data_IF_537177204768
#
_entry.id   IF_537177204768
#
_cell.length_a   1.000
_cell.length_b   1.000
_cell.length_c   1.000
_cell.angle_alpha   90.00
_cell.angle_beta   90.00
_cell.angle_gamma   90.00
#
_symmetry.space_group_name_H-M   'P 1'
#
loop_
_entity.id
_entity.type
_entity.pdbx_description
1 polymer ?
#
# COMPACT_ATOMS: atom_id res chain seq x y z
N UNK A 1 7.43 13.86 22.54
CA UNK A 1 6.47 13.11 22.59
C UNK A 1 6.19 12.59 20.78
N UNK A 2 6.45 11.65 20.32
CA UNK A 2 6.00 11.36 19.40
C UNK A 2 4.34 10.92 18.84
N UNK A 3 3.80 11.40 18.30
CA UNK A 3 2.29 12.15 17.94
C UNK A 3 1.87 11.18 16.69
N UNK A 4 1.14 10.14 16.99
CA UNK A 4 0.58 9.06 16.06
C UNK A 4 -0.65 8.74 15.62
N UNK A 5 -0.92 8.44 13.99
CA UNK A 5 -2.05 8.34 13.60
C UNK A 5 -1.83 6.76 13.31
N UNK A 6 -2.91 6.07 13.79
CA UNK A 6 -3.20 4.55 13.23
C UNK A 6 -4.37 4.83 12.18
N UNK A 7 -4.43 4.28 11.10
CA UNK A 7 -5.35 3.52 10.00
C UNK A 7 -5.35 2.42 9.66
N UNK A 8 -6.40 1.42 10.55
CA UNK A 8 -6.36 -0.21 10.42
C UNK A 8 -8.14 -0.59 9.89
N UNK A 9 -7.84 -1.21 9.20
CA UNK A 9 -9.95 -2.22 8.93
C UNK A 9 -10.19 -2.45 10.36
N UNK A 10 -9.60 -3.25 10.92
CA UNK A 10 -9.64 -4.43 12.08
C UNK A 10 -9.55 -3.67 13.35
N UNK A 11 -10.76 -3.20 13.63
CA UNK A 11 -10.33 -2.91 15.15
C UNK A 11 -10.26 -2.50 16.34
N UNK A 12 -10.35 -4.29 16.24
CA UNK A 12 -8.99 -5.05 17.15
C UNK A 12 -7.99 -4.96 16.99
N UNK A 13 -7.23 -5.37 15.79
CA UNK A 13 -5.91 -4.89 15.90
C UNK A 13 -5.17 -3.37 15.80
N UNK A 14 -6.25 -2.24 15.49
CA UNK A 14 -6.25 -1.02 15.60
C UNK A 14 -5.77 -0.62 17.16
N UNK A 15 -6.92 -0.91 18.09
CA UNK A 15 -6.66 -1.02 19.37
C UNK A 15 -5.82 -1.64 20.37
N UNK A 16 -5.27 -2.87 19.83
CA UNK A 16 -4.37 -3.38 20.12
C UNK A 16 -3.14 -2.26 19.71
N UNK A 17 -2.75 -2.06 18.53
CA UNK A 17 -1.72 -1.34 18.59
C UNK A 17 -1.22 0.26 19.15
N UNK A 18 -2.83 0.46 19.00
CA UNK A 18 -2.84 1.91 20.17
C UNK A 18 -2.12 1.87 21.44
N UNK A 19 -2.79 0.68 22.16
CA UNK A 19 -2.40 0.33 23.53
C UNK A 19 -0.84 0.30 23.61
N UNK A 20 -0.53 -0.99 22.70
CA UNK A 20 1.08 -1.35 22.75
C UNK A 20 1.86 -0.15 22.44
N UNK A 21 1.74 0.82 21.48
CA UNK A 21 2.31 2.24 21.28
C UNK A 21 1.76 3.23 22.41
N UNK A 22 0.88 3.28 23.20
CA UNK A 22 0.71 4.16 24.26
C UNK A 22 1.18 3.72 25.44
N UNK A 23 2.16 2.40 26.02
CA UNK A 23 2.74 1.93 26.67
C UNK A 23 4.07 2.63 26.63
N UNK A 24 4.48 2.91 25.27
CA UNK A 24 5.90 3.45 24.98
C UNK A 24 6.02 4.98 25.50
N UNK A 25 6.90 5.25 26.45
CA UNK A 25 6.91 6.33 27.35
C UNK A 25 6.90 8.12 26.34
N UNK A 26 7.55 7.59 25.33
CA UNK A 26 7.74 8.84 24.21
C UNK A 26 7.15 8.86 23.05
N UNK A 27 6.08 7.98 23.32
CA UNK A 27 4.79 7.61 22.07
C UNK A 27 3.43 8.16 22.73
N UNK A 28 2.43 8.75 21.74
CA UNK A 28 1.13 8.49 22.17
C UNK A 28 0.52 8.97 20.93
N UNK A 29 -0.96 7.90 20.83
CA UNK A 29 -1.68 8.01 19.90
C UNK A 29 -3.08 9.09 20.15
N UNK A 30 -2.54 9.70 19.02
CA UNK A 30 -3.88 10.83 18.91
C UNK A 30 -4.75 10.76 17.78
N UNK A 31 -4.90 9.91 16.81
CA UNK A 31 -5.86 9.35 16.22
C UNK A 31 -6.18 8.36 15.91
N UNK A 32 -7.44 7.32 15.51
CA UNK A 32 -7.45 6.23 14.75
C UNK A 32 -8.68 6.23 14.26
N UNK A 33 -8.37 5.55 12.93
CA UNK A 33 -9.41 5.78 11.73
C UNK A 33 -9.78 4.38 11.26
N UNK A 34 -10.56 4.16 11.06
CA UNK A 34 -10.96 2.45 10.07
C UNK A 34 -10.89 2.22 8.43
N UNK A 35 -11.42 3.86 7.63
CA UNK A 35 -10.81 3.81 6.39
C UNK A 35 -9.84 4.56 6.19
N UNK A 36 -9.22 4.55 4.86
CA UNK A 36 -8.07 5.33 3.93
C UNK A 36 -8.46 6.70 4.03
N UNK A 37 -9.76 6.88 3.30
CA UNK A 37 -10.09 8.05 3.06
C UNK A 37 -10.56 9.01 4.42
N UNK A 38 -10.17 8.49 5.24
CA UNK A 38 -10.52 9.46 6.89
C UNK A 38 -9.14 9.90 7.16
N UNK A 39 -8.05 9.25 7.02
CA UNK A 39 -6.56 9.88 6.91
C UNK A 39 -6.51 11.31 7.12
N UNK A 40 -6.24 12.01 5.85
CA UNK A 40 -5.88 13.01 5.46
C UNK A 40 -6.93 14.13 6.58
N UNK A 41 -7.97 14.08 7.32
CA UNK A 41 -8.67 14.74 7.52
C UNK A 41 -8.71 14.43 9.39
N UNK A 42 -8.33 13.37 9.72
CA UNK A 42 -7.57 12.83 11.43
C UNK A 42 -6.46 13.72 11.28
N UNK A 43 -5.45 13.69 9.91
CA UNK A 43 -4.16 13.74 10.20
C UNK A 43 -4.34 15.48 10.50
N UNK A 44 -5.32 16.35 9.94
CA UNK A 44 -5.34 17.82 9.81
C UNK A 44 -5.90 18.31 11.22
N UNK A 45 -6.63 17.33 11.99
CA UNK A 45 -7.24 17.70 13.17
C UNK A 45 -6.14 17.28 14.05
N UNK A 46 -5.50 16.34 13.94
CA UNK A 46 -4.92 15.60 14.92
C UNK A 46 -3.58 15.53 15.17
N UNK A 47 -2.75 16.07 13.90
CA UNK A 47 -1.20 16.88 13.50
C UNK A 47 -0.50 16.12 13.88
N UNK A 48 -0.28 14.40 13.99
CA UNK A 48 0.71 13.41 14.43
C UNK A 48 1.87 13.39 13.76
N UNK A 49 2.89 13.24 14.50
CA UNK A 49 4.01 13.25 13.83
C UNK A 49 4.57 12.30 12.53
N UNK A 50 3.94 10.62 13.61
CA UNK A 50 4.01 9.80 12.06
C UNK A 50 2.67 8.64 11.98
N UNK A 51 2.35 8.29 10.72
CA UNK A 51 1.04 8.09 10.38
C UNK A 51 1.36 6.61 10.24
N UNK A 52 0.40 5.52 11.21
CA UNK A 52 1.11 4.06 10.37
C UNK A 52 -0.42 3.73 10.09
N UNK A 53 -0.61 2.64 8.68
CA UNK A 53 -1.35 2.57 7.75
C UNK A 53 -1.32 1.23 7.47
N UNK A 54 -2.34 0.60 7.46
CA UNK A 54 -2.53 -0.38 6.68
C UNK A 54 -2.99 -0.08 5.53
N UNK A 55 -2.43 -1.46 4.62
CA UNK A 55 -2.88 -1.32 3.18
C UNK A 55 -4.21 -1.74 2.90
N UNK A 56 -4.68 -2.60 3.57
CA UNK A 56 -5.84 -3.00 2.99
C UNK A 56 -7.23 -1.98 3.70
N UNK A 57 -7.30 -1.15 3.48
CA UNK A 57 -8.81 -0.20 4.02
C UNK A 57 -9.78 0.14 2.91
N UNK A 58 -10.89 0.07 3.29
CA UNK A 58 -12.34 0.20 2.72
C UNK A 58 -11.92 2.58 2.49
N UNK A 59 -12.54 2.55 1.21
CA UNK A 59 -12.59 3.80 0.70
C UNK A 59 -11.73 4.53 -0.14
N UNK A 60 -10.13 4.35 0.63
CA UNK A 60 -8.79 4.22 -0.10
C UNK A 60 -8.21 3.36 0.92
N UNK A 61 -6.92 2.66 -0.40
CA UNK A 61 -6.30 1.67 0.44
C UNK A 61 -4.64 2.36 0.85
N UNK A 62 -4.13 1.99 2.07
CA UNK A 62 -2.65 2.70 2.73
C UNK A 62 -1.54 3.82 1.71
N UNK A 63 -1.74 2.85 0.40
CA UNK A 63 -1.36 3.42 -0.13
C UNK A 63 -1.46 4.46 -0.80
N UNK A 64 -2.30 4.49 -1.49
CA UNK A 64 -3.32 5.90 -2.09
C UNK A 64 -3.58 6.77 -0.92
N UNK A 65 -4.01 6.53 0.72
CA UNK A 65 -3.83 7.51 1.86
C UNK A 65 -3.05 8.35 1.75
N UNK A 66 -1.42 7.12 1.84
CA UNK A 66 -0.22 7.86 2.03
C UNK A 66 0.39 8.87 0.94
N UNK A 67 -0.32 8.54 -0.72
CA UNK A 67 -0.07 9.64 -1.08
C UNK A 67 -0.85 10.74 -1.44
N UNK A 68 -1.97 10.67 -0.64
CA UNK A 68 -2.81 12.05 -0.18
C UNK A 68 -2.46 12.63 0.74
N UNK A 69 -2.20 12.11 1.76
CA UNK A 69 -0.93 12.46 3.11
C UNK A 69 -0.07 13.15 2.82
N UNK A 70 1.11 12.57 2.06
CA UNK A 70 1.89 13.21 1.79
C UNK A 70 1.73 14.41 1.02
N UNK A 71 0.74 14.94 -0.12
CA UNK A 71 0.70 15.69 -0.75
C UNK A 71 0.09 16.85 0.05
N UNK A 72 -0.31 16.53 0.72
CA UNK A 72 -1.28 17.50 1.81
C UNK A 72 -0.58 17.95 3.09
N UNK A 73 0.08 17.02 3.52
CA UNK A 73 0.94 17.19 4.84
C UNK A 73 2.41 16.28 4.68
N UNK A 74 3.40 17.44 4.03
CA UNK A 74 4.67 16.59 3.77
C UNK A 74 5.62 16.31 5.00
N UNK A 75 5.01 17.13 5.83
CA UNK A 75 5.84 17.03 7.48
C UNK A 75 5.75 15.60 7.78
N UNK A 76 4.66 14.71 7.93
CA UNK A 76 3.93 13.93 8.07
C UNK A 76 4.62 13.04 7.94
N UNK A 77 5.66 11.51 8.61
CA UNK A 77 6.08 10.48 8.38
C UNK A 77 4.94 9.30 7.89
N UNK A 78 5.42 8.63 7.32
CA UNK A 78 4.17 7.19 7.30
C UNK A 78 5.07 6.28 6.95
N UNK A 79 4.25 5.30 7.84
CA UNK A 79 4.97 3.59 8.23
C UNK A 79 3.76 3.09 7.58
N UNK A 80 3.86 2.35 6.55
CA UNK A 80 2.77 1.19 6.23
C UNK A 80 3.41 0.10 6.77
N UNK A 81 1.80 -0.57 7.62
CA UNK A 81 1.61 -1.59 8.36
C UNK A 81 0.96 -2.77 7.34
N UNK A 82 1.12 -3.98 7.18
CA UNK A 82 0.31 -4.80 6.35
C UNK A 82 0.40 -5.99 7.08
N UNK A 83 -0.34 -7.14 6.70
CA UNK A 83 -0.42 -8.81 7.64
C UNK A 83 0.14 -9.22 6.32
N UNK A 84 0.64 -8.07 4.79
CA UNK A 84 0.97 -9.78 4.16
C UNK A 84 2.46 -8.32 3.28
N UNK A 85 3.47 -9.10 3.65
CA UNK A 85 4.92 -8.30 2.85
C UNK A 85 4.82 -8.97 1.99
N UNK A 86 4.25 -8.59 0.70
CA UNK A 86 4.14 -8.55 -0.89
C UNK A 86 4.74 -7.75 -1.39
N UNK A 87 5.85 -8.11 -2.50
CA UNK A 87 7.28 -7.57 -2.96
C UNK A 87 6.24 -6.43 -3.74
N UNK A 88 5.05 -6.04 -4.13
CA UNK A 88 4.35 -5.12 -4.88
C UNK A 88 4.06 -3.70 -3.92
N UNK A 89 3.89 -4.30 -2.95
CA UNK A 89 2.61 -3.05 -1.85
C UNK A 89 4.06 -2.38 -1.02
N UNK A 90 5.34 -3.04 -1.13
CA UNK A 90 6.62 -2.07 -0.65
C UNK A 90 7.03 -1.21 -1.78
N UNK A 91 7.14 -1.32 -3.24
CA UNK A 91 7.52 -0.56 -4.23
C UNK A 91 6.55 0.61 -4.11
N UNK A 92 5.50 0.09 -4.57
CA UNK A 92 4.44 1.22 -4.43
C UNK A 92 4.01 2.30 -3.51
N UNK A 93 4.56 1.55 -2.21
CA UNK A 93 4.68 2.42 -0.80
C UNK A 93 4.96 3.81 -1.06
N UNK A 94 6.94 2.52 -1.39
CA UNK A 94 7.84 3.70 -1.08
C UNK A 94 7.91 4.90 -2.27
N UNK A 95 6.97 5.01 -3.29
CA UNK A 95 6.87 5.78 -4.62
C UNK A 95 5.80 6.33 -4.55
N UNK A 96 5.07 6.08 -3.40
CA UNK A 96 3.54 6.97 -2.60
C UNK A 96 4.33 8.15 -2.04
N UNK A 97 5.93 7.95 -1.15
CA UNK A 97 6.38 8.83 -0.14
C UNK A 97 6.38 8.41 0.97
N UNK A 98 5.96 6.49 1.50
CA UNK A 98 6.32 6.32 2.53
C UNK A 98 7.56 6.10 3.03
N UNK A 99 7.63 6.32 4.26
CA UNK A 99 8.78 6.54 5.31
C UNK A 99 9.37 5.01 6.21
N UNK A 100 8.32 3.78 6.11
CA UNK A 100 8.72 2.52 6.60
C UNK A 100 7.67 1.80 5.93
N UNK A 101 8.15 0.47 5.87
CA UNK A 101 6.93 -0.58 5.87
C UNK A 101 7.36 -1.47 6.79
N UNK A 102 6.70 -2.21 7.35
CA UNK A 102 6.86 -3.11 8.25
C UNK A 102 5.26 -4.38 7.96
N UNK A 103 5.64 -5.31 8.48
CA UNK A 103 4.58 -6.21 8.83
C UNK A 103 4.24 -6.51 10.31
N UNK A 104 2.60 -6.92 10.34
CA UNK A 104 2.37 -6.99 11.52
C UNK A 104 2.46 -7.63 12.31
N UNK A 105 3.10 -9.10 12.29
CA UNK A 105 3.66 -10.24 12.45
C UNK A 105 5.24 -9.47 13.81
N UNK A 106 5.73 -8.13 13.22
CA UNK A 106 6.51 -7.58 13.69
C UNK A 106 6.28 -7.38 15.26
N UNK A 107 7.30 -7.72 15.97
CA UNK A 107 6.73 -7.61 17.83
C UNK A 107 6.96 -6.09 18.01
N UNK A 108 6.28 -5.80 18.71
CA UNK A 108 5.25 -4.54 19.41
C UNK A 108 6.50 -3.30 19.81
N UNK A 109 8.09 -4.25 20.37
CA UNK A 109 9.16 -2.80 20.57
C UNK A 109 9.62 -2.50 19.18
N UNK A 110 10.04 -3.84 18.05
CA UNK A 110 10.57 -3.47 16.67
C UNK A 110 9.81 -2.62 16.01
N UNK A 111 8.41 -2.69 16.07
CA UNK A 111 7.49 -1.34 15.84
C UNK A 111 7.87 -0.12 16.17
N UNK A 112 8.22 -0.23 17.45
CA UNK A 112 8.52 1.18 18.25
C UNK A 112 9.57 1.98 17.77
N UNK A 113 10.39 0.66 17.63
CA UNK A 113 12.26 1.22 17.15
C UNK A 113 11.86 1.79 15.79
N UNK A 114 11.08 0.91 15.20
CA UNK A 114 11.05 1.36 13.90
C UNK A 114 10.04 2.64 13.68
N UNK A 115 9.22 2.86 14.18
CA UNK A 115 8.36 4.51 14.55
C UNK A 115 9.58 5.39 14.63
N UNK A 116 10.33 5.62 15.84
CA UNK A 116 11.28 6.40 16.19
C UNK A 116 12.00 6.22 15.27
N UNK A 117 12.87 5.81 14.78
CA UNK A 117 13.54 5.73 13.58
C UNK A 117 13.22 7.00 12.49
N UNK A 118 12.01 6.25 11.77
CA UNK A 118 11.15 7.01 11.07
C UNK A 118 11.05 8.32 11.14
N UNK A 119 10.46 8.58 12.41
CA UNK A 119 10.50 10.01 13.30
C UNK A 119 11.52 10.80 12.67
N UNK A 120 12.54 10.06 13.26
CA UNK A 120 13.92 10.88 13.14
C UNK A 120 14.43 11.30 11.69
N UNK A 121 13.41 10.74 10.41
CA UNK A 121 13.70 10.83 8.80
C UNK A 121 14.51 10.23 8.36
N UNK A 122 14.92 8.73 9.09
CA UNK A 122 15.61 7.70 8.56
C UNK A 122 14.36 6.45 7.58
N UNK A 123 14.51 5.95 6.70
CA UNK A 123 14.08 5.20 6.15
C UNK A 123 14.22 3.44 6.89
N UNK A 124 12.68 2.79 7.47
CA UNK A 124 12.99 1.58 7.45
C UNK A 124 12.20 0.42 6.89
N UNK A 125 12.70 -0.16 6.43
CA UNK A 125 12.28 -1.54 5.51
C UNK A 125 12.67 -2.69 6.30
N UNK A 126 11.75 -3.42 5.78
CA UNK A 126 12.00 -5.24 6.80
C UNK A 126 13.25 -5.61 5.83
N UNK A 127 14.19 -5.75 6.22
CA UNK A 127 15.46 -6.72 5.15
C UNK A 127 14.67 -7.90 4.55
N UNK A 128 13.99 -8.36 5.26
CA UNK A 128 13.08 -9.42 4.00
C UNK A 128 12.51 -9.10 2.78
N UNK A 129 11.98 -8.60 3.02
CA UNK A 129 10.49 -7.29 2.05
C UNK A 129 11.60 -6.67 0.56
N UNK A 130 12.42 -6.51 1.62
CA UNK A 130 13.75 -5.56 0.55
C UNK A 130 14.54 -6.50 -0.28
N UNK A 131 14.70 -7.43 0.18
CA UNK A 131 15.43 -8.49 -1.00
C UNK A 131 13.95 -9.10 -1.84
N UNK A 132 13.12 -9.35 -1.11
CA UNK A 132 11.89 -9.98 -2.15
C UNK A 132 11.88 -9.42 -3.10
N UNK A 133 11.41 -7.93 -2.59
CA UNK A 133 11.22 -6.68 -3.74
C UNK A 133 12.20 -6.76 -4.97
N UNK A 134 13.54 -6.70 -4.73
CA UNK A 134 14.56 -6.53 -5.43
C UNK A 134 14.02 -7.72 -6.46
N UNK A 135 13.98 -9.48 -5.99
CA UNK A 135 14.07 -10.37 -6.46
C UNK A 135 13.11 -10.42 -7.70
N UNK A 136 11.51 -9.51 -7.60
CA UNK A 136 10.95 -9.66 -8.33
C UNK A 136 11.00 -8.96 -9.56
N UNK A 137 11.74 -7.65 -9.30
CA UNK A 137 12.67 -7.37 -10.85
C UNK A 137 11.74 -6.02 -11.55
N UNK A 138 11.40 -5.16 -12.77
CA UNK A 138 10.78 -4.35 -13.49
C UNK A 138 9.22 -5.52 -13.84
N UNK A 139 8.31 -4.88 -14.10
CA UNK A 139 7.54 -4.65 -14.80
C UNK A 139 7.54 -5.04 -16.16
N UNK A 140 7.23 -6.50 -16.55
CA UNK A 140 7.17 -7.27 -17.79
C UNK A 140 6.58 -6.30 -19.03
N UNK A 141 5.00 -5.71 -18.51
CA UNK A 141 4.37 -5.22 -18.95
C UNK A 141 4.41 -4.38 -19.49
N UNK A 142 4.27 -3.74 -20.83
CA UNK A 142 3.70 -2.43 -21.25
C UNK A 142 2.64 -1.34 -20.73
N UNK A 143 2.93 -0.08 -21.01
CA UNK A 143 1.67 1.05 -20.07
C UNK A 143 0.74 0.60 -20.57
N UNK A 144 0.14 -0.07 -22.08
CA UNK A 144 -0.71 -0.01 -22.77
C UNK A 144 -1.14 -1.98 -21.81
N UNK A 145 -0.53 -2.52 -21.87
CA UNK A 145 -0.67 -3.74 -20.85
C UNK A 145 -1.33 -3.92 -19.69
N UNK A 146 -0.66 -3.46 -18.80
CA UNK A 146 -1.13 -1.84 -17.95
C UNK A 146 -1.79 -1.99 -17.49
N UNK A 147 -2.72 -1.23 -18.91
CA UNK A 147 -4.02 -0.10 -18.88
C UNK A 147 -5.71 -1.00 -18.78
N UNK A 148 -5.11 -1.94 -19.62
CA UNK A 148 -5.55 -3.25 -19.88
C UNK A 148 -6.11 -3.62 -19.05
N UNK A 149 -5.20 -4.58 -18.31
CA UNK A 149 -5.07 -4.89 -16.85
C UNK A 149 -5.73 -4.59 -16.01
N UNK A 150 -5.64 -3.64 -15.84
CA UNK A 150 -6.64 -2.81 -14.57
C UNK A 150 -7.70 -2.30 -14.77
N UNK A 151 -8.46 -2.22 -15.74
CA UNK A 151 -9.43 -2.32 -16.48
C UNK A 151 -10.18 -3.35 -16.71
N UNK A 152 -9.48 -4.80 -16.40
CA UNK A 152 -9.70 -5.75 -16.29
C UNK A 152 -10.07 -6.67 -14.48
N UNK A 153 -9.72 -5.59 -13.69
CA UNK A 153 -9.42 -6.26 -12.49
C UNK A 153 -10.56 -6.69 -12.16
N UNK A 154 -11.69 -5.53 -12.20
CA UNK A 154 -13.26 -6.02 -11.63
C UNK A 154 -14.64 -7.46 -12.58
N UNK A 155 -13.29 -7.79 -13.08
CA UNK A 155 -14.08 -8.97 -13.76
C UNK A 155 -15.08 -8.71 -15.76
N UNK A 156 -15.04 -7.78 -15.85
CA UNK A 156 -15.93 -7.13 -17.50
C UNK A 156 -15.35 -7.74 -18.14
N UNK A 157 -16.50 -7.38 -19.31
CA UNK A 157 -16.42 -8.05 -20.16
C UNK A 157 -15.01 -7.92 -21.40
N UNK A 158 -14.99 -8.46 -22.16
CA UNK A 158 -13.69 -7.34 -22.99
C UNK A 158 -14.62 -6.54 -23.92
N UNK A 159 -15.71 -6.23 -23.76
CA UNK A 159 -16.60 -4.92 -24.63
C UNK A 159 -16.35 -3.96 -23.55
N UNK A 160 -16.32 -3.90 -22.19
CA UNK A 160 -16.32 -3.24 -21.14
C UNK A 160 -14.98 -2.88 -20.94
N UNK A 161 -13.95 -3.49 -21.09
CA UNK A 161 -12.94 -2.81 -21.17
C UNK A 161 -12.33 -2.25 -21.99
N UNK A 162 -12.84 -2.91 -22.95
CA UNK A 162 -12.60 -2.15 -24.55
C UNK A 162 -13.17 -0.77 -24.55
N UNK A 163 -14.55 -0.21 -23.75
CA UNK A 163 -14.93 0.80 -23.76
C UNK A 163 -14.31 1.50 -22.26
N UNK A 164 -13.68 1.14 -21.94
CA UNK A 164 -13.00 2.05 -20.59
C UNK A 164 -11.93 2.37 -20.72
N UNK A 165 -10.69 1.43 -21.92
CA UNK A 165 -9.81 2.01 -22.15
C UNK A 165 -9.71 2.88 -23.86
N UNK A 166 -10.86 2.62 -24.62
CA UNK A 166 -11.02 3.31 -25.60
C UNK A 166 -9.96 2.90 -26.63
N UNK A 167 -10.10 1.33 -26.78
CA UNK A 167 -9.65 0.35 -27.94
C UNK A 167 -10.88 -0.50 -28.57
N UNK A 168 -10.47 -1.39 -29.40
CA UNK A 168 -11.16 -2.03 -30.21
C UNK A 168 -11.12 -3.48 -29.18
N UNK A 169 -12.42 -4.29 -28.93
CA UNK A 169 -11.82 -5.77 -28.24
C UNK A 169 -11.30 -6.37 -29.20
N UNK A 170 -10.35 -6.32 -30.46
CA UNK A 170 -9.33 -6.99 -30.85
C UNK A 170 -8.24 -6.82 -30.10
N UNK A 171 -8.11 -5.50 -30.04
CA UNK A 171 -6.84 -5.01 -29.44
C UNK A 171 -7.07 -4.97 -27.97
N UNK A 172 -7.65 -5.60 -27.15
CA UNK A 172 -8.07 -5.26 -26.17
C UNK A 172 -7.71 -7.28 -25.95
N UNK A 173 -7.77 -8.11 -26.22
CA UNK A 173 -7.57 -9.87 -26.79
C UNK A 173 -6.04 -9.65 -26.80
N UNK A 174 -5.57 -8.78 -27.41
CA UNK A 174 -3.84 -9.33 -27.83
C UNK A 174 -3.51 -8.66 -26.57
N UNK A 175 -3.61 -7.51 -25.88
CA UNK A 175 -2.84 -6.97 -24.75
C UNK A 175 -3.26 -7.85 -23.84
N UNK A 176 -4.40 -8.42 -23.63
CA UNK A 176 -4.68 -9.22 -22.75
C UNK A 176 -3.92 -10.77 -22.63
N UNK A 177 -3.72 -11.21 -24.15
CA UNK A 177 -3.05 -12.49 -24.20
C UNK A 177 -1.69 -12.32 -24.06
N UNK A 178 -0.77 -10.69 -24.76
CA UNK A 178 0.52 -10.35 -23.95
C UNK A 178 0.80 -10.39 -22.82
N UNK A 179 -0.55 -10.27 -22.22
CA UNK A 179 -0.11 -9.48 -20.78
C UNK A 179 -0.04 -10.98 -19.94
N UNK A 180 -1.01 -12.11 -20.14
CA UNK A 180 -0.96 -13.53 -19.81
C UNK A 180 0.36 -13.76 -19.77
N UNK A 181 0.54 -14.22 -21.72
CA UNK A 181 2.19 -14.84 -21.38
C UNK A 181 3.56 -14.33 -20.89
N UNK A 182 3.53 -12.81 -20.36
CA UNK A 182 4.67 -12.09 -19.86
C UNK A 182 4.40 -12.37 -18.79
N UNK A 183 3.03 -12.68 -17.76
CA UNK A 183 3.07 -12.88 -16.28
C UNK A 183 2.74 -14.60 -16.08
N UNK A 184 3.34 -14.95 -17.03
CA UNK A 184 3.25 -16.40 -16.82
C UNK A 184 1.93 -16.92 -16.16
N UNK A 185 0.69 -16.44 -16.61
CA UNK A 185 -0.72 -16.86 -15.85
C UNK A 185 -1.10 -17.67 -16.46
N UNK A 186 -2.20 -18.61 -16.01
CA UNK A 186 -2.95 -19.44 -16.59
C UNK A 186 -4.54 -18.67 -17.51
N UNK A 187 -4.77 -17.44 -16.90
CA UNK A 187 -5.87 -16.65 -17.52
C UNK A 187 -5.73 -15.41 -17.38
N UNK A 188 -6.69 -14.27 -17.50
CA UNK A 188 -6.51 -13.26 -17.21
C UNK A 188 -6.84 -12.61 -15.86
N UNK A 189 -7.92 -13.36 -15.04
CA UNK A 189 -8.14 -13.02 -13.45
C UNK A 189 -6.78 -13.38 -13.00
N UNK A 190 -5.78 -14.53 -13.32
CA UNK A 190 -4.42 -14.83 -12.80
C UNK A 190 -3.20 -13.97 -12.72
N UNK A 191 -3.28 -13.55 -13.90
CA UNK A 191 -2.65 -12.64 -14.81
C UNK A 191 -2.78 -11.12 -13.86
N UNK A 192 -4.26 -10.84 -13.27
CA UNK A 192 -4.52 -9.38 -12.65
C UNK A 192 -3.61 -9.78 -11.31
N UNK A 193 -3.87 -10.95 -10.72
CA UNK A 193 -3.92 -11.24 -9.29
C UNK A 193 -2.22 -11.30 -9.02
N UNK A 194 -1.25 -11.77 -10.31
CA UNK A 194 0.14 -11.65 -10.07
C UNK A 194 0.64 -10.49 -10.67
N UNK A 195 0.08 -9.40 -11.34
CA UNK A 195 0.54 -8.39 -11.19
C UNK A 195 0.73 -7.45 -10.33
N UNK A 196 -0.65 -7.89 -9.59
CA UNK A 196 -0.78 -7.03 -8.10
C UNK A 196 0.18 -7.55 -7.50
N UNK A 197 0.43 -8.76 -7.36
CA UNK A 197 1.16 -8.94 -5.99
C UNK A 197 2.71 -8.76 -6.67
N UNK A 198 2.87 -8.47 -7.34
CA UNK A 198 4.46 -7.85 -7.88
C UNK A 198 4.03 -6.28 -8.21
N UNK A 199 3.20 -5.60 -7.80
CA UNK A 199 3.05 -4.54 -7.89
C UNK A 199 3.24 -3.86 -9.32
N UNK A 200 3.36 -4.60 -10.19
CA UNK A 200 3.36 -3.84 -11.44
C UNK A 200 1.57 -3.49 -12.03
N UNK A 201 0.25 -3.07 -11.11
CA UNK A 201 -0.47 -2.84 -11.43
C UNK A 201 -0.76 -1.81 -10.46
#
# INVERSE_FOLDING_TARGET
MIRLLLADDQALVRGALATLLDLEPDMTVVAEVGRGDEVVAAARESRPDVALLDVEMPGADGIEATRELRAAMPEVKVVIVTTFGRPGFLRRALVAGANGFVVKDTPARQLADAVRRVHSGLRVVDPNLAADSLAVGESPLTARETEVLRAARDGGSVTDIAGAVFLSEGTVRNHLSAAIGKTGARNRGDAVRIAEENGWL
#
